data_IF_613594180384
#
_entry.id   IF_613594180384
#
_cell.length_a   1.000
_cell.length_b   1.000
_cell.length_c   1.000
_cell.angle_alpha   90.00
_cell.angle_beta   90.00
_cell.angle_gamma   90.00
#
_symmetry.space_group_name_H-M   'P 1'
#
loop_
_entity.id
_entity.type
_entity.pdbx_description
1 polymer ?
#
# COMPACT_ATOMS: atom_id res chain seq x y z
N UNK A 1 -0.21 8.25 -5.79
CA UNK A 1 -0.66 8.65 -4.60
C UNK A 1 -1.39 7.39 -4.37
N UNK A 2 -2.81 6.94 -5.13
CA UNK A 2 -3.33 5.41 -5.12
C UNK A 2 -2.97 4.38 -4.22
N UNK A 3 -1.39 3.86 -5.38
CA UNK A 3 -0.89 2.96 -4.94
C UNK A 3 0.03 3.04 -3.48
N UNK A 4 0.19 4.25 -3.24
CA UNK A 4 0.69 3.80 -1.51
C UNK A 4 -0.75 3.86 -1.03
N UNK A 5 -2.12 4.55 -0.60
CA UNK A 5 -3.22 3.81 -0.19
C UNK A 5 -3.38 2.47 -0.37
N UNK A 6 -3.08 2.00 -1.11
CA UNK A 6 -3.54 0.44 -1.02
C UNK A 6 -2.32 -0.37 -0.57
N UNK A 7 -1.17 0.22 0.06
CA UNK A 7 -0.54 -0.98 0.29
C UNK A 7 0.37 -0.03 1.42
N UNK A 8 0.89 -1.39 2.63
CA UNK A 8 1.48 -0.50 3.52
C UNK A 8 2.69 0.21 3.42
N UNK A 9 2.75 1.36 3.90
CA UNK A 9 3.53 2.54 4.25
C UNK A 9 4.95 1.95 4.61
N UNK A 10 5.40 1.38 4.80
CA UNK A 10 6.67 0.47 5.85
C UNK A 10 6.60 -1.05 5.19
N UNK A 11 5.91 -2.26 5.77
CA UNK A 11 6.63 -3.27 4.61
C UNK A 11 6.12 -3.65 2.72
N UNK A 12 5.23 -2.82 2.27
CA UNK A 12 4.99 -2.19 0.99
C UNK A 12 3.87 -3.73 0.76
N UNK A 13 3.72 -4.27 1.38
CA UNK A 13 2.42 -5.90 1.13
C UNK A 13 1.12 -4.51 0.90
N UNK A 14 0.44 -5.35 -0.09
CA UNK A 14 -1.15 -4.88 -0.56
C UNK A 14 -1.74 -5.13 0.84
N UNK A 15 -2.67 -3.99 1.48
CA UNK A 15 -3.67 -4.11 2.24
C UNK A 15 -4.44 -5.18 2.46
N UNK A 16 -5.16 -5.45 1.13
CA UNK A 16 -6.12 -6.40 0.93
C UNK A 16 -5.27 -8.03 0.63
N UNK A 17 -6.55 -9.15 0.76
CA UNK A 17 -6.16 -10.51 0.27
C UNK A 17 -7.27 -11.21 -0.18
N UNK A 18 -6.98 -12.02 -1.10
CA UNK A 18 -7.62 -12.97 -1.46
C UNK A 18 -8.40 -13.71 -0.24
N UNK A 19 -8.06 -13.86 0.93
CA UNK A 19 -8.45 -14.64 2.18
C UNK A 19 -9.82 -13.81 2.67
N UNK A 20 -9.89 -12.59 2.35
CA UNK A 20 -10.65 -11.18 2.35
C UNK A 20 -11.58 -11.47 1.42
N UNK A 21 -13.46 -12.73 1.60
CA UNK A 21 -14.17 -13.02 0.72
C UNK A 21 -14.91 -11.10 0.29
N UNK A 22 -15.02 -10.39 0.78
CA UNK A 22 -15.37 -9.03 0.51
C UNK A 22 -14.75 -8.46 -0.16
N UNK A 23 -13.46 -8.49 -0.68
CA UNK A 23 -12.16 -8.21 -1.45
C UNK A 23 -12.35 -9.25 -2.79
N UNK A 24 -12.22 -10.78 -2.58
CA UNK A 24 -12.20 -11.67 -3.42
C UNK A 24 -13.13 -10.86 -4.67
N UNK A 25 -14.64 -11.35 -4.03
CA UNK A 25 -15.89 -11.08 -4.83
C UNK A 25 -16.06 -9.99 -5.49
N UNK A 26 -15.19 -9.16 -5.53
CA UNK A 26 -15.57 -7.64 -5.68
C UNK A 26 -14.14 -7.51 -6.82
N UNK A 27 -12.97 -8.31 -7.18
CA UNK A 27 -11.74 -8.41 -8.34
C UNK A 27 -11.92 -9.55 -8.96
N UNK A 28 -12.70 -10.56 -8.54
CA UNK A 28 -13.29 -12.14 -9.04
C UNK A 28 -13.41 -11.47 -10.56
N UNK A 29 -14.69 -10.72 -10.95
CA UNK A 29 -14.62 -10.85 -12.45
C UNK A 29 -14.07 -9.82 -12.90
N UNK A 30 -13.03 -8.93 -12.35
CA UNK A 30 -12.89 -7.71 -13.01
C UNK A 30 -11.54 -8.16 -14.13
N UNK A 31 -11.99 -8.45 -15.35
CA UNK A 31 -10.89 -8.60 -16.41
C UNK A 31 -9.71 -7.67 -16.60
N UNK A 32 -10.54 -5.93 -17.06
CA UNK A 32 -9.85 -4.43 -16.62
C UNK A 32 -9.18 -4.69 -15.96
N UNK A 33 -7.53 -4.28 -16.13
CA UNK A 33 -6.69 -3.84 -14.85
C UNK A 33 -6.75 -2.55 -14.35
N UNK A 34 -7.56 -1.92 -15.14
CA UNK A 34 -7.43 -0.01 -14.99
C UNK A 34 -8.86 0.16 -13.99
N UNK A 35 -9.88 -0.56 -14.18
CA UNK A 35 -11.44 -0.99 -13.39
C UNK A 35 -10.86 -2.02 -12.04
N UNK A 36 -9.93 -2.86 -12.19
CA UNK A 36 -9.53 -3.70 -10.59
C UNK A 36 -8.97 -2.97 -10.03
N UNK A 37 -7.62 -2.09 -10.59
CA UNK A 37 -7.41 -0.79 -9.69
C UNK A 37 -7.69 0.41 -9.25
N UNK A 38 -9.26 0.45 -9.86
CA UNK A 38 -9.72 1.32 -9.18
C UNK A 38 -10.37 0.78 -8.00
N UNK A 39 -11.33 -0.50 -8.03
CA UNK A 39 -11.60 -1.18 -6.89
C UNK A 39 -10.72 -1.73 -6.19
N UNK A 40 -9.63 -2.06 -5.94
CA UNK A 40 -8.52 -2.65 -5.52
C UNK A 40 -8.42 -1.19 -4.01
N UNK A 41 -8.61 -0.14 -5.00
CA UNK A 41 -8.07 0.95 -4.03
C UNK A 41 -8.76 1.67 -3.09
N UNK A 42 -10.27 1.15 -4.23
CA UNK A 42 -11.44 2.08 -3.24
C UNK A 42 -11.68 0.95 -2.05
N UNK A 43 -11.28 -0.24 -1.79
CA UNK A 43 -11.13 -1.19 -0.69
C UNK A 43 -10.12 -0.92 0.07
N UNK A 44 -8.79 -0.31 -0.32
CA UNK A 44 -7.73 -0.53 0.71
C UNK A 44 -7.38 0.50 1.26
N UNK A 45 -8.22 1.72 0.70
CA UNK A 45 -8.21 3.46 0.66
C UNK A 45 -9.09 3.34 2.56
N UNK A 46 -9.83 1.98 2.48
CA UNK A 46 -10.81 2.20 4.10
C UNK A 46 -9.71 1.53 5.39
N UNK A 47 -8.58 0.79 4.89
CA UNK A 47 -7.81 0.31 5.70
C UNK A 47 -6.98 1.07 6.38
N UNK A 48 -7.04 1.02 7.91
CA UNK A 48 -6.24 2.03 8.30
C UNK A 48 -5.15 1.39 9.22
N UNK A 49 -4.90 -0.10 9.24
CA UNK A 49 -3.30 -0.98 9.77
C UNK A 49 -3.36 -1.97 8.65
N UNK A 50 -2.28 -2.48 9.24
CA UNK A 50 -1.73 -3.54 8.19
C UNK A 50 -1.70 -4.76 8.66
N UNK A 51 -2.80 -5.46 8.51
CA UNK A 51 -3.94 -6.55 9.52
C UNK A 51 -2.19 -7.70 9.43
N UNK A 52 -1.42 -7.93 10.47
CA UNK A 52 -0.88 -8.98 11.05
C UNK A 52 -1.65 -10.47 10.82
N UNK A 53 -0.96 -11.98 10.99
CA UNK A 53 -1.28 -12.76 11.49
C UNK A 53 -1.77 -12.98 12.31
N UNK A 54 -2.76 -13.96 12.84
CA UNK A 54 -3.16 -14.03 14.47
C UNK A 54 -1.92 -15.38 14.85
N UNK A 55 -1.80 -14.99 16.47
CA UNK A 55 -0.66 -15.90 16.51
C UNK A 55 -1.44 -16.70 16.77
N UNK A 56 -0.41 -18.30 16.35
CA UNK A 56 -0.70 -19.32 16.14
C UNK A 56 -1.13 -19.42 17.95
N UNK A 57 -2.54 -20.49 18.03
CA UNK A 57 -3.10 -20.49 19.61
C UNK A 57 -2.19 -22.00 19.74
N UNK A 58 -1.10 -21.80 20.53
CA UNK A 58 -0.66 -23.16 20.86
C UNK A 58 -1.56 -23.94 22.06
N UNK A 59 -2.60 -23.71 22.08
CA UNK A 59 -3.73 -24.34 23.15
C UNK A 59 -4.12 -25.53 22.61
N UNK A 60 -5.24 -25.14 21.17
CA UNK A 60 -6.33 -25.96 20.89
C UNK A 60 -5.78 -27.42 19.89
N UNK A 61 -5.72 -28.67 21.00
CA UNK A 61 -6.29 -29.93 20.48
C UNK A 61 -7.71 -29.99 20.53
N UNK A 62 -7.86 -29.58 19.19
CA UNK A 62 -8.84 -29.88 18.66
C UNK A 62 -9.33 -29.68 17.45
N UNK A 63 -9.21 -30.89 16.74
CA UNK A 63 -10.05 -31.53 15.25
C UNK A 63 -9.81 -30.30 14.40
N UNK A 64 -9.16 -30.50 13.20
CA UNK A 64 -8.87 -30.53 11.90
C UNK A 64 -9.37 -29.39 11.52
N UNK A 65 -9.31 -27.99 11.95
CA UNK A 65 -9.29 -26.86 10.83
C UNK A 65 -7.98 -26.54 10.91
N UNK A 66 -7.28 -26.86 9.16
CA UNK A 66 -5.84 -25.75 8.78
C UNK A 66 -6.06 -24.53 9.62
N UNK A 67 -5.09 -23.94 9.69
CA UNK A 67 -4.67 -22.31 10.65
C UNK A 67 -5.11 -22.03 9.37
N UNK A 68 -6.02 -20.58 9.30
CA UNK A 68 -6.35 -19.42 8.99
C UNK A 68 -5.17 -19.02 8.37
N UNK A 69 -4.57 -18.90 7.09
CA UNK A 69 -3.50 -17.91 6.97
C UNK A 69 -3.90 -16.75 7.07
N UNK A 70 -3.70 -16.13 7.99
CA UNK A 70 -4.01 -14.32 7.83
C UNK A 70 -2.68 -14.14 6.44
N UNK A 71 -2.95 -12.46 6.76
CA UNK A 71 -3.17 -11.56 5.58
C UNK A 71 -1.10 -11.24 5.71
N UNK A 72 -0.67 -12.07 6.76
CA UNK A 72 0.64 -11.59 6.81
C UNK A 72 1.03 -9.84 6.69
N UNK A 73 0.98 -9.10 7.82
CA UNK A 73 1.09 -8.01 7.71
C UNK A 73 1.78 -7.60 8.65
N UNK A 74 2.38 -6.34 8.95
CA UNK A 74 3.21 -6.18 9.67
C UNK A 74 2.65 -5.05 10.89
N UNK A 75 1.02 -5.61 10.98
CA UNK A 75 1.12 -4.46 12.34
C UNK A 75 1.01 -3.05 12.15
N UNK A 76 1.74 -2.31 10.97
CA UNK A 76 1.96 -0.94 11.19
C UNK A 76 0.57 -0.29 10.90
N UNK A 77 0.35 0.91 11.65
CA UNK A 77 -0.28 1.93 11.21
C UNK A 77 -0.76 2.95 10.18
N UNK A 78 -1.64 2.81 9.62
CA UNK A 78 -1.71 3.43 8.06
C UNK A 78 -2.16 4.50 7.75
N UNK A 79 -1.26 5.73 7.17
CA UNK A 79 -1.59 7.34 7.27
C UNK A 79 -2.51 7.43 6.35
N UNK A 80 -3.48 8.50 6.65
CA UNK A 80 -3.86 9.19 5.16
C UNK A 80 -2.80 9.87 4.72
N UNK A 81 -2.94 9.75 3.00
CA UNK A 81 -1.87 10.05 1.64
C UNK A 81 -2.97 11.47 1.13
N UNK A 82 -2.41 12.72 1.35
CA UNK A 82 -2.62 13.93 1.41
C UNK A 82 -1.57 14.55 0.30
N UNK A 83 -2.29 15.11 -0.63
CA UNK A 83 -1.86 15.53 -2.33
C UNK A 83 -1.98 17.15 -1.67
N UNK A 84 -0.99 17.88 -2.12
CA UNK A 84 -0.64 18.99 -2.15
C UNK A 84 0.29 19.90 -3.19
N UNK A 85 -0.31 20.61 -4.23
CA UNK A 85 0.18 20.86 -5.66
C UNK A 85 0.78 19.12 -6.24
N UNK A 86 2.43 19.51 -6.19
CA UNK A 86 3.62 18.39 -6.66
C UNK A 86 3.91 17.50 -5.41
N UNK A 87 3.73 17.82 -3.86
CA UNK A 87 3.75 17.22 -2.95
C UNK A 87 3.16 16.49 -1.97
N UNK A 88 2.99 15.17 -2.03
CA UNK A 88 2.70 14.63 -0.88
C UNK A 88 2.85 14.07 0.54
N UNK A 89 2.06 13.93 1.47
CA UNK A 89 2.22 14.46 2.65
C UNK A 89 1.21 13.14 3.55
N UNK A 90 1.98 12.49 4.26
CA UNK A 90 1.19 11.30 5.52
C UNK A 90 0.81 12.02 6.74
N UNK A 91 -0.53 11.72 6.38
CA UNK A 91 -0.94 12.12 8.16
C UNK A 91 -1.36 10.86 8.63
N UNK A 92 -1.17 10.69 9.94
CA UNK A 92 -1.54 10.25 10.87
C UNK A 92 -2.54 10.68 11.73
N UNK A 93 -3.77 9.71 12.14
CA UNK A 93 -5.01 10.10 13.04
C UNK A 93 -4.69 9.53 14.84
N UNK A 94 -4.78 10.77 15.10
CA UNK A 94 -4.56 10.60 17.16
C UNK A 94 -5.46 9.41 17.28
N UNK A 95 -4.97 8.39 18.20
CA UNK A 95 -5.65 7.60 19.02
C UNK A 95 -6.71 8.65 19.96
N UNK A 96 -7.64 8.78 20.68
CA UNK A 96 -8.58 9.22 21.30
C UNK A 96 -8.40 9.18 22.71
N UNK A 97 -7.03 8.55 23.27
CA UNK A 97 -7.46 8.00 24.82
C UNK A 97 -5.36 8.60 24.92
N UNK A 98 -4.93 9.18 24.71
CA UNK A 98 -3.08 10.02 24.34
C UNK A 98 -3.39 10.60 25.48
N UNK A 99 -3.12 10.95 26.67
CA UNK A 99 -3.40 11.59 27.89
C UNK A 99 -2.64 13.25 27.83
N UNK A 100 -2.78 14.24 28.51
CA UNK A 100 -2.37 15.12 28.23
C UNK A 100 -0.76 15.68 28.10
N UNK A 101 0.18 14.65 28.39
CA UNK A 101 1.49 15.12 28.44
C UNK A 101 2.66 14.53 27.59
N UNK A 102 2.43 14.20 26.51
CA UNK A 102 3.65 14.02 25.43
C UNK A 102 3.70 14.81 23.95
N UNK A 103 3.48 16.19 24.35
CA UNK A 103 3.29 16.89 23.44
C UNK A 103 4.74 16.90 22.86
N UNK A 104 5.09 16.63 21.91
CA UNK A 104 6.60 16.95 20.92
C UNK A 104 7.12 15.60 19.87
N UNK A 105 6.22 15.81 19.00
CA UNK A 105 7.47 15.86 17.64
C UNK A 105 7.50 15.18 16.10
N UNK A 106 5.98 14.59 16.03
CA UNK A 106 5.72 14.81 14.64
C UNK A 106 4.62 15.36 14.01
N UNK A 107 4.72 16.49 13.09
CA UNK A 107 3.61 16.93 12.51
C UNK A 107 2.79 16.00 12.29
N UNK A 108 1.54 16.90 12.48
CA UNK A 108 0.65 15.40 12.05
C UNK A 108 0.49 15.55 10.14
N UNK A 109 1.19 16.07 10.06
CA UNK A 109 1.22 16.04 8.58
C UNK A 109 2.87 16.25 7.94
N UNK A 110 3.05 15.17 7.68
CA UNK A 110 4.94 14.48 7.50
C UNK A 110 5.26 14.24 5.74
N UNK A 111 5.96 15.27 5.52
CA UNK A 111 6.05 15.27 3.78
C UNK A 111 6.76 14.09 3.30
N UNK A 112 5.83 13.08 2.72
CA UNK A 112 7.05 11.71 2.21
C UNK A 112 7.70 12.36 0.94
N UNK A 113 9.13 11.82 1.16
CA UNK A 113 10.03 12.16 -0.06
C UNK A 113 9.89 11.04 -0.89
N UNK A 114 10.16 11.54 -2.17
CA UNK A 114 9.89 10.76 -3.56
C UNK A 114 10.87 9.08 -3.26
N UNK A 115 12.69 9.64 -2.43
CA UNK A 115 13.03 8.73 -2.39
C UNK A 115 12.58 7.37 -1.04
N UNK A 116 11.63 7.34 -0.42
CA UNK A 116 11.17 6.94 1.22
C UNK A 116 9.80 6.31 -0.21
N UNK A 117 9.16 7.00 -0.97
CA UNK A 117 8.34 6.09 -1.68
C UNK A 117 8.78 4.99 -2.90
N UNK A 118 9.73 5.30 -3.79
CA UNK A 118 10.92 4.27 -4.40
C UNK A 118 10.78 3.39 -3.38
N UNK A 119 11.11 3.31 -2.15
CA UNK A 119 11.72 2.20 -1.44
C UNK A 119 10.76 1.61 -1.23
N UNK A 120 9.20 2.28 -0.61
CA UNK A 120 8.07 1.81 -0.38
C UNK A 120 7.82 0.40 -1.45
N UNK A 121 7.89 1.25 -2.88
CA UNK A 121 7.27 0.71 -3.96
C UNK A 121 7.96 -0.55 -4.45
N UNK A 122 9.55 -0.60 -3.61
CA UNK A 122 10.75 -1.90 -4.28
C UNK A 122 10.39 -2.81 -3.47
N UNK A 123 9.30 -2.46 -2.19
CA UNK A 123 9.50 -3.83 -1.65
C UNK A 123 7.96 -4.52 -1.98
N UNK A 124 6.93 -4.58 -2.88
CA UNK A 124 6.26 -5.07 -3.36
C UNK A 124 6.37 -6.04 -3.82
N UNK A 125 5.58 -7.07 -3.99
CA UNK A 125 5.85 -8.35 -4.32
C UNK A 125 5.11 -8.34 -5.57
N UNK A 126 5.50 -9.16 -6.53
CA UNK A 126 5.13 -9.22 -7.98
C UNK A 126 3.22 -9.98 -7.91
N UNK A 127 3.07 -10.74 -6.74
CA UNK A 127 1.69 -11.07 -6.72
C UNK A 127 0.83 -10.00 -6.12
N UNK A 128 1.41 -9.12 -5.73
CA UNK A 128 0.52 -8.16 -5.24
C UNK A 128 0.15 -7.19 -6.54
N UNK A 129 1.46 -7.04 -7.22
CA UNK A 129 1.19 -5.84 -8.66
C UNK A 129 0.05 -6.51 -9.71
N UNK A 130 0.03 -8.07 -9.20
CA UNK A 130 -1.26 -8.53 -10.68
C UNK A 130 -2.49 -8.34 -10.11
N UNK A 131 -2.85 -8.57 -8.28
CA UNK A 131 -3.60 -8.25 -7.31
C UNK A 131 -4.03 -7.01 -7.95
N UNK A 132 -3.40 -6.30 -7.73
CA UNK A 132 -3.53 -4.22 -8.07
C UNK A 132 -4.06 -4.46 -9.35
N UNK A 133 -4.13 -5.10 -10.23
CA UNK A 133 -4.15 -4.69 -12.03
C UNK A 133 -2.51 -3.98 -12.50
N UNK A 134 -1.75 -4.48 -12.28
CA UNK A 134 -0.02 -3.67 -12.60
C UNK A 134 0.45 -5.32 -13.43
N UNK A 135 1.63 -4.50 -14.22
CA UNK A 135 2.34 -5.50 -15.02
C UNK A 135 3.04 -5.22 -14.11
N UNK A 136 4.14 -6.42 -13.68
CA UNK A 136 5.72 -6.41 -13.24
C UNK A 136 6.58 -6.36 -14.38
N UNK A 137 6.43 -7.00 -15.77
CA UNK A 137 7.31 -6.84 -16.41
C UNK A 137 7.29 -5.59 -17.40
N UNK A 138 6.34 -4.67 -17.49
CA UNK A 138 6.11 -3.46 -18.35
C UNK A 138 5.28 -2.31 -17.31
N UNK A 139 4.56 -2.21 -16.30
CA UNK A 139 4.48 -1.07 -15.65
C UNK A 139 4.71 -1.51 -13.84
N UNK A 140 6.36 -1.45 -13.60
CA UNK A 140 6.34 -1.70 -12.30
C UNK A 140 6.46 -0.39 -11.01
N UNK A 141 5.59 -0.29 -10.18
CA UNK A 141 5.83 1.15 -9.21
C UNK A 141 6.63 1.65 -9.40
N UNK A 142 8.20 1.71 -8.81
CA UNK A 142 8.78 2.12 -8.51
C UNK A 142 9.40 2.67 -9.77
N UNK A 143 9.30 2.45 -10.75
CA UNK A 143 9.46 3.40 -12.44
C UNK A 143 8.65 4.51 -12.45
N UNK A 144 7.70 4.78 -11.51
CA UNK A 144 7.12 5.92 -11.99
C UNK A 144 7.69 6.74 -10.94
N UNK A 145 8.72 6.62 -9.98
CA UNK A 145 9.78 7.69 -9.56
C UNK A 145 11.24 7.69 -10.68
N UNK A 146 11.08 8.98 -10.88
CA UNK A 146 12.26 9.39 -12.20
C UNK A 146 13.73 9.35 -11.33
N UNK A 147 14.46 8.16 -11.86
CA UNK A 147 16.03 8.00 -11.04
C UNK A 147 16.86 8.64 -12.15
N UNK A 148 16.86 8.25 -13.20
CA UNK A 148 17.58 8.89 -14.57
C UNK A 148 16.64 9.10 -15.38
N UNK A 149 16.99 10.38 -16.26
CA UNK A 149 15.99 11.52 -16.75
C UNK A 149 16.78 11.08 -18.22
N UNK A 150 16.05 10.55 -19.20
CA UNK A 150 16.63 10.40 -20.96
C UNK A 150 16.71 12.02 -21.14
N UNK A 151 17.70 12.03 -21.81
CA UNK A 151 17.75 13.37 -22.64
C UNK A 151 17.60 13.08 -24.37
N UNK A 152 16.65 13.70 -24.82
CA UNK A 152 16.30 13.68 -25.92
C UNK A 152 17.03 13.72 -27.14
N UNK A 153 17.40 13.61 -28.29
CA UNK A 153 18.53 13.88 -29.37
C UNK A 153 18.03 15.00 -29.83
N UNK A 154 18.87 15.55 -30.56
CA UNK A 154 18.54 17.09 -31.44
C UNK A 154 17.34 17.33 -32.11
N UNK A 155 16.67 15.83 -32.91
CA UNK A 155 15.95 16.28 -33.60
C UNK A 155 14.29 16.38 -32.84
N UNK A 156 14.37 15.84 -31.52
CA UNK A 156 13.25 16.41 -30.58
C UNK A 156 13.54 17.62 -29.71
N UNK A 157 14.59 18.24 -29.67
CA UNK A 157 15.03 19.50 -29.12
C UNK A 157 15.96 20.40 -29.94
N UNK A 158 14.72 21.15 -30.90
CA UNK A 158 15.51 21.73 -31.98
C UNK A 158 16.31 22.96 -31.35
N UNK A 159 17.41 23.41 -31.82
CA UNK A 159 18.17 24.61 -30.98
C UNK A 159 17.28 25.88 -31.90
#
# INVERSE_FOLDING_TARGET
KKILECICVNCGKLKADILDPNFADKIRHIRDPKSRMAVVWAHCKTKTACEPDDPKDEGAEGENEEPKKGHGGCGHVQPQIRKEGLKLFVQYKKAKDDDEEVKSLQPDKRLITPSEVYTVFKKMSDSDLHLIGLSDEYARPEWMILTVMPVPPPPVRPS
#
